data_IF_174567757416
#
_entry.id   IF_174567757416
#
_cell.length_a   1.000
_cell.length_b   1.000
_cell.length_c   1.000
_cell.angle_alpha   90.00
_cell.angle_beta   90.00
_cell.angle_gamma   90.00
#
_symmetry.space_group_name_H-M   'P 1'
#
loop_
_entity.id
_entity.type
_entity.pdbx_description
1 polymer ?
#
# COMPACT_ATOMS: atom_id res chain seq x y z
N UNK A 1 -34.93 3.76 10.32
CA UNK A 1 -33.99 4.04 8.97
C UNK A 1 -33.13 5.21 9.84
N UNK A 2 -31.79 4.48 10.29
CA UNK A 2 -30.91 5.58 11.11
C UNK A 2 -30.13 5.69 9.44
N UNK A 3 -29.94 7.06 9.18
CA UNK A 3 -28.60 7.38 8.29
C UNK A 3 -27.63 7.83 9.12
N UNK A 4 -26.59 6.47 9.44
CA UNK A 4 -25.31 6.60 10.51
C UNK A 4 -24.37 7.58 9.43
N UNK A 5 -24.38 8.56 9.50
CA UNK A 5 -22.87 9.79 9.74
C UNK A 5 -22.09 9.06 10.40
N UNK A 6 -21.25 8.45 10.01
CA UNK A 6 -20.35 7.39 10.72
C UNK A 6 -19.32 8.95 11.41
N UNK A 7 -19.55 8.83 12.46
CA UNK A 7 -18.39 10.04 13.27
C UNK A 7 -18.56 9.39 14.55
N UNK A 8 -17.06 8.92 14.71
CA UNK A 8 -16.33 8.35 15.84
C UNK A 8 -16.76 9.64 17.44
N UNK A 9 -16.87 10.18 18.06
CA UNK A 9 -16.84 10.64 19.19
C UNK A 9 -15.31 10.74 20.04
N UNK A 10 -14.37 11.28 19.22
CA UNK A 10 -13.21 10.76 20.11
C UNK A 10 -13.37 11.34 21.59
N UNK A 11 -13.83 12.48 22.38
CA UNK A 11 -13.50 13.03 23.38
C UNK A 11 -14.20 13.95 23.28
N UNK A 12 -14.39 14.31 24.73
CA UNK A 12 -15.83 14.93 25.25
C UNK A 12 -14.65 16.39 26.33
N UNK A 13 -15.07 17.37 25.55
CA UNK A 13 -13.80 19.10 25.88
C UNK A 13 -14.89 20.36 26.52
N UNK A 14 -13.97 20.83 26.88
CA UNK A 14 -15.10 22.00 27.47
C UNK A 14 -15.22 22.95 26.37
N UNK A 15 -16.50 23.54 26.47
CA UNK A 15 -16.94 24.59 25.23
C UNK A 15 -16.37 26.16 25.35
N UNK A 16 -15.71 26.43 24.11
CA UNK A 16 -14.94 27.16 24.20
C UNK A 16 -16.05 27.98 23.30
N UNK A 17 -15.74 29.85 23.59
CA UNK A 17 -16.88 30.57 22.69
C UNK A 17 -15.91 30.53 21.67
N UNK A 18 -17.02 30.20 20.41
CA UNK A 18 -16.05 30.09 18.56
C UNK A 18 -17.07 28.54 18.35
N UNK A 19 -17.08 27.84 19.22
CA UNK A 19 -17.87 26.34 18.84
C UNK A 19 -19.11 26.44 18.52
N UNK A 20 -19.15 25.20 17.42
CA UNK A 20 -20.35 25.45 17.09
C UNK A 20 -21.89 25.23 17.64
N UNK A 21 -22.44 25.80 17.65
CA UNK A 21 -23.79 25.60 18.84
C UNK A 21 -24.19 23.79 18.53
N UNK A 22 -24.05 23.48 17.52
CA UNK A 22 -24.46 21.86 16.82
C UNK A 22 -23.41 20.96 17.83
N UNK A 23 -22.29 21.27 18.19
CA UNK A 23 -21.19 20.47 18.39
C UNK A 23 -21.39 19.70 19.92
N UNK A 24 -22.35 20.80 20.69
CA UNK A 24 -22.68 20.91 21.92
C UNK A 24 -23.21 19.31 22.49
N UNK A 25 -22.74 19.01 23.38
CA UNK A 25 -23.13 17.53 24.25
C UNK A 25 -24.01 17.53 25.26
N UNK A 26 -25.26 17.93 24.91
CA UNK A 26 -26.41 18.58 25.83
C UNK A 26 -26.62 17.61 26.82
N UNK A 27 -26.40 16.31 26.65
CA UNK A 27 -26.70 15.25 27.68
C UNK A 27 -25.58 15.05 28.52
N UNK A 28 -23.93 15.57 27.87
CA UNK A 28 -22.98 15.14 28.91
C UNK A 28 -23.23 16.62 29.82
N UNK A 29 -23.37 17.64 28.94
CA UNK A 29 -23.26 19.22 29.79
C UNK A 29 -24.40 19.26 30.64
N UNK A 30 -25.93 18.50 30.64
CA UNK A 30 -26.38 18.23 31.85
C UNK A 30 -26.24 18.01 33.34
N UNK A 31 -25.16 16.38 32.60
CA UNK A 31 -24.80 15.98 33.85
C UNK A 31 -23.26 16.98 34.57
N UNK A 32 -22.73 17.51 33.86
CA UNK A 32 -21.30 18.38 34.05
C UNK A 32 -21.87 19.45 35.11
N UNK A 33 -22.73 20.39 34.51
CA UNK A 33 -23.31 21.42 34.82
C UNK A 33 -22.53 22.65 34.26
N UNK A 34 -22.15 21.91 32.84
CA UNK A 34 -21.11 23.19 32.36
C UNK A 34 -21.28 22.50 30.93
N UNK A 35 -20.94 23.64 29.97
CA UNK A 35 -21.26 23.41 28.51
C UNK A 35 -20.05 22.71 28.00
N UNK A 36 -19.99 21.53 27.56
CA UNK A 36 -18.93 20.56 26.97
C UNK A 36 -19.51 19.97 25.33
N UNK A 37 -18.72 20.44 24.14
CA UNK A 37 -18.28 19.34 22.80
C UNK A 37 -17.80 18.57 22.59
N UNK A 38 -18.52 17.93 22.03
CA UNK A 38 -18.04 16.12 21.41
C UNK A 38 -16.65 16.79 20.39
N UNK A 39 -15.66 16.74 20.95
CA UNK A 39 -14.78 17.01 19.87
C UNK A 39 -14.71 16.06 18.78
N UNK A 40 -14.66 16.39 17.64
CA UNK A 40 -14.64 15.45 16.19
C UNK A 40 -13.34 15.47 15.89
N UNK A 41 -12.82 14.24 15.84
CA UNK A 41 -11.64 13.79 14.95
C UNK A 41 -12.43 13.75 13.88
N UNK A 42 -11.75 14.46 12.93
CA UNK A 42 -12.32 13.82 11.56
C UNK A 42 -11.39 12.46 11.49
N UNK A 43 -12.55 11.37 10.92
CA UNK A 43 -12.01 9.79 10.32
C UNK A 43 -11.21 10.60 9.50
N UNK A 44 -9.72 10.60 9.53
CA UNK A 44 -8.81 10.28 8.58
C UNK A 44 -8.78 9.05 7.68
N UNK A 45 -9.85 8.53 6.89
CA UNK A 45 -9.75 7.64 6.20
C UNK A 45 -8.76 7.92 4.90
N UNK A 46 -7.61 7.22 5.36
CA UNK A 46 -6.71 7.38 3.98
C UNK A 46 -7.19 6.74 3.51
N UNK A 47 -6.43 7.58 2.14
CA UNK A 47 -6.74 6.94 0.55
C UNK A 47 -5.67 5.61 1.04
N UNK A 48 -5.57 4.20 1.01
CA UNK A 48 -4.40 3.23 0.45
C UNK A 48 -4.68 2.92 -0.84
N UNK A 49 -3.69 2.94 -1.64
CA UNK A 49 -4.13 2.15 -3.37
C UNK A 49 -2.68 1.00 -3.16
N UNK A 50 -2.88 -0.46 -3.32
CA UNK A 50 -2.39 -1.49 -3.75
C UNK A 50 -1.46 -1.38 -5.00
N UNK A 51 -0.28 -1.02 -5.47
CA UNK A 51 0.01 -1.41 -6.65
C UNK A 51 0.89 -2.54 -6.93
N UNK A 52 0.28 -3.74 -7.59
CA UNK A 52 0.33 -4.72 -8.34
C UNK A 52 1.10 -4.91 -9.07
N UNK A 53 2.57 -5.21 -9.00
CA UNK A 53 3.50 -5.66 -10.29
C UNK A 53 3.00 -7.47 -11.05
N UNK A 54 2.44 -6.89 -12.13
CA UNK A 54 1.74 -7.97 -13.33
C UNK A 54 2.35 -8.21 -14.28
N UNK A 55 3.63 -7.30 -14.34
CA UNK A 55 4.61 -7.94 -15.65
C UNK A 55 5.30 -9.31 -15.71
N UNK A 56 5.61 -9.47 -14.41
CA UNK A 56 6.39 -10.66 -14.25
C UNK A 56 6.14 -11.54 -13.26
N UNK A 57 6.23 -12.76 -13.68
CA UNK A 57 6.05 -13.65 -12.64
C UNK A 57 7.28 -14.92 -12.70
N UNK A 58 8.05 -14.88 -11.18
CA UNK A 58 9.18 -15.83 -11.15
C UNK A 58 8.11 -17.10 -10.09
N UNK A 59 8.48 -18.24 -11.22
CA UNK A 59 8.31 -19.38 -10.85
C UNK A 59 9.41 -20.72 -10.45
N UNK A 60 9.29 -21.68 -9.18
CA UNK A 60 9.87 -22.30 -8.31
C UNK A 60 9.42 -23.34 -7.62
N UNK A 61 9.24 -24.32 -7.48
CA UNK A 61 9.01 -25.74 -6.46
C UNK A 61 7.58 -25.27 -5.88
N UNK A 62 6.37 -25.08 -7.58
CA UNK A 62 4.94 -25.12 -7.51
C UNK A 62 4.48 -24.04 -6.37
N UNK A 63 5.36 -23.00 -6.59
CA UNK A 63 5.06 -21.37 -5.87
C UNK A 63 5.43 -20.51 -7.14
N UNK A 64 4.77 -19.33 -7.07
CA UNK A 64 5.12 -18.15 -8.13
C UNK A 64 5.10 -16.38 -6.95
N UNK A 65 6.36 -15.57 -7.84
CA UNK A 65 5.92 -14.68 -7.28
C UNK A 65 4.90 -13.97 -7.23
N UNK A 66 3.87 -13.72 -7.83
CA UNK A 66 2.65 -13.20 -8.05
C UNK A 66 1.79 -13.86 -7.50
N UNK A 67 1.44 -15.25 -6.97
CA UNK A 67 0.20 -15.70 -6.53
C UNK A 67 0.93 -15.62 -4.65
N UNK A 68 1.96 -15.19 -4.82
CA UNK A 68 2.51 -14.33 -3.23
C UNK A 68 2.44 -12.96 -2.96
N UNK A 69 2.75 -12.22 -4.27
CA UNK A 69 1.87 -10.68 -3.92
C UNK A 69 0.70 -10.48 -3.92
N UNK A 70 -0.10 -11.61 -4.39
CA UNK A 70 -2.22 -11.23 -4.84
C UNK A 70 -2.15 -11.91 -3.09
N UNK A 71 -1.52 -12.60 -2.32
CA UNK A 71 -1.95 -12.86 -0.74
C UNK A 71 -1.29 -11.85 0.00
N UNK A 72 -0.31 -11.41 -0.26
CA UNK A 72 0.08 -10.56 0.98
C UNK A 72 -1.10 -8.91 0.56
N UNK A 73 -1.13 -8.68 -0.91
CA UNK A 73 -2.23 -7.69 -1.10
C UNK A 73 -3.33 -7.94 -0.74
N UNK A 74 -4.12 -9.35 -1.25
CA UNK A 74 -5.22 -9.62 -0.06
C UNK A 74 -5.17 -9.30 1.11
N UNK A 75 -4.17 -9.62 2.27
CA UNK A 75 -3.56 -8.91 3.24
C UNK A 75 -3.71 -7.92 3.66
N UNK A 76 -2.86 -6.69 2.88
CA UNK A 76 -3.26 -5.58 2.94
C UNK A 76 -4.25 -4.91 3.40
N UNK A 77 -5.32 -5.35 2.37
CA UNK A 77 -6.64 -5.06 1.82
C UNK A 77 -7.47 -5.27 2.97
N UNK A 78 -8.00 -6.25 3.50
CA UNK A 78 -8.47 -6.91 4.80
C UNK A 78 -7.57 -6.11 5.92
N UNK A 79 -7.11 -5.72 6.35
CA UNK A 79 -6.03 -5.03 7.35
C UNK A 79 -6.41 -3.25 7.59
N UNK A 80 -6.42 -2.75 6.05
CA UNK A 80 -6.93 -1.41 6.37
C UNK A 80 -8.47 -1.41 5.93
N UNK A 81 -9.22 -1.88 5.55
CA UNK A 81 -10.44 -2.15 5.09
C UNK A 81 -11.02 -2.48 6.91
N UNK A 82 -10.58 -2.97 7.68
CA UNK A 82 -11.05 -3.20 8.98
C UNK A 82 -10.69 -2.18 10.27
N UNK A 83 -9.12 -1.20 9.64
CA UNK A 83 -9.53 -0.15 10.32
C UNK A 83 -9.98 1.47 9.25
N UNK A 84 -11.12 1.05 8.28
CA UNK A 84 -12.21 1.96 7.69
C UNK A 84 -11.42 2.83 6.90
N UNK A 85 -9.80 2.33 6.52
CA UNK A 85 -9.39 3.50 5.83
C UNK A 85 -10.06 2.75 4.04
N UNK A 86 -10.11 3.57 3.14
CA UNK A 86 -10.54 3.09 1.88
C UNK A 86 -9.30 3.15 0.60
N UNK A 87 -9.38 1.35 0.68
CA UNK A 87 -8.63 0.94 -0.43
C UNK A 87 -8.87 0.56 -1.46
N UNK A 88 -7.81 0.82 -2.35
CA UNK A 88 -8.10 0.57 -4.09
C UNK A 88 -6.74 -0.17 -4.81
N UNK A 89 -7.49 -1.00 -5.68
CA UNK A 89 -6.24 -1.63 -6.59
C UNK A 89 -5.59 -1.09 -7.47
N UNK A 90 -4.42 -1.41 -8.01
CA UNK A 90 -4.43 -1.38 -9.59
C UNK A 90 -3.11 -2.11 -9.28
N UNK A 91 -3.28 -2.98 -10.73
CA UNK A 91 -2.63 -3.88 -11.36
C UNK A 91 -2.01 -3.58 -12.00
N UNK A 92 -0.71 -3.54 -12.06
CA UNK A 92 0.15 -2.56 -13.37
C UNK A 92 0.76 -3.69 -13.80
N UNK A 93 0.60 -4.10 -15.30
CA UNK A 93 1.30 -4.75 -15.96
C UNK A 93 0.52 -4.93 -17.47
N UNK A 94 0.90 -5.91 -18.48
CA UNK A 94 0.50 -6.00 -19.72
C UNK A 94 -1.23 -5.47 -19.84
N UNK A 95 -1.84 -5.84 -19.09
CA UNK A 95 -3.36 -5.41 -19.45
C UNK A 95 -2.96 -4.55 -17.73
N UNK A 96 -3.50 -3.35 -17.77
CA UNK A 96 -3.60 -2.12 -16.44
C UNK A 96 -5.42 -2.35 -15.88
N UNK A 97 -5.47 -2.98 -14.74
CA UNK A 97 -6.67 -3.34 -14.43
C UNK A 97 -6.52 -2.51 -12.98
N UNK A 98 -7.89 -2.27 -12.43
CA UNK A 98 -7.65 -1.10 -11.18
C UNK A 98 -9.32 -0.81 -10.85
N UNK A 99 -9.15 -0.59 -9.37
CA UNK A 99 -10.48 -0.55 -8.48
C UNK A 99 -10.52 0.25 -7.63
N UNK A 100 -10.88 1.68 -7.56
CA UNK A 100 -11.16 2.53 -7.28
C UNK A 100 -11.35 2.35 -5.53
N UNK A 101 -10.36 3.69 -4.65
CA UNK A 101 -10.29 3.28 -3.48
C UNK A 101 -12.05 3.31 -2.46
N UNK A 102 -12.09 2.48 -2.49
CA UNK A 102 -13.32 2.13 -1.27
C UNK A 102 -13.21 1.59 -0.17
N UNK A 103 -14.50 1.24 0.77
CA UNK A 103 -14.86 1.01 2.08
C UNK A 103 -15.77 -0.60 2.09
N UNK A 104 -15.51 -1.03 3.18
CA UNK A 104 -16.93 -1.75 3.55
C UNK A 104 -16.65 -3.22 3.04
N UNK A 105 -18.06 -3.92 3.17
CA UNK A 105 -17.85 -5.27 2.54
C UNK A 105 -17.80 -5.71 1.14
N UNK A 106 -18.57 -4.70 0.28
CA UNK A 106 -18.65 -4.93 -0.98
C UNK A 106 -17.41 -5.04 -1.85
N UNK A 107 -16.35 -3.44 -1.04
CA UNK A 107 -15.37 -3.01 -1.28
C UNK A 107 -14.18 -4.48 -1.30
N UNK A 108 -14.46 -5.02 -0.46
CA UNK A 108 -13.57 -6.47 -0.35
C UNK A 108 -13.62 -7.38 -0.93
N UNK A 109 -15.20 -7.51 -1.25
CA UNK A 109 -15.81 -8.57 -2.45
C UNK A 109 -14.87 -8.40 -4.04
N UNK A 110 -15.01 -7.22 -4.35
CA UNK A 110 -14.42 -6.19 -5.41
C UNK A 110 -13.04 -6.41 -5.69
N UNK A 111 -12.38 -6.60 -4.53
CA UNK A 111 -11.03 -6.63 -4.24
C UNK A 111 -10.29 -8.04 -4.51
N UNK A 112 -10.38 -8.70 -3.94
CA UNK A 112 -10.86 -10.10 -4.15
C UNK A 112 -11.08 -10.58 -5.79
N UNK A 113 -11.91 -10.27 -6.44
CA UNK A 113 -12.31 -10.67 -7.56
C UNK A 113 -11.20 -10.33 -8.54
N UNK A 114 -10.89 -8.92 -8.20
CA UNK A 114 -9.90 -8.21 -9.20
C UNK A 114 -8.43 -8.77 -9.26
N UNK A 115 -7.84 -9.42 -8.04
CA UNK A 115 -6.86 -9.97 -7.74
C UNK A 115 -6.98 -11.62 -8.35
N UNK A 116 -8.42 -12.24 -7.92
CA UNK A 116 -8.39 -13.21 -9.02
C UNK A 116 -8.06 -13.33 -10.45
N UNK A 117 -8.48 -12.45 -10.51
CA UNK A 117 -8.02 -12.07 -12.39
C UNK A 117 -6.98 -11.52 -13.02
N UNK A 118 -6.02 -11.48 -11.73
CA UNK A 118 -4.53 -10.49 -11.91
C UNK A 118 -3.62 -11.58 -12.79
N UNK A 119 -3.07 -11.44 -13.62
CA UNK A 119 -2.08 -12.45 -14.12
C UNK A 119 -1.40 -11.48 -15.32
N UNK A 120 -0.01 -12.67 -15.22
CA UNK A 120 0.82 -11.84 -16.46
C UNK A 120 0.66 -12.09 -17.70
N UNK A 121 0.44 -10.83 -18.66
CA UNK A 121 -0.18 -10.90 -19.78
C UNK A 121 0.95 -10.14 -20.62
N UNK A 122 1.17 -11.12 -21.69
CA UNK A 122 2.77 -10.45 -22.68
C UNK A 122 1.91 -9.47 -23.55
N UNK A 123 2.99 -8.70 -23.33
CA UNK A 123 2.59 -7.31 -24.38
C UNK A 123 3.79 -6.64 -24.72
N UNK A 124 3.79 -5.79 -25.72
CA UNK A 124 4.93 -5.07 -26.02
C UNK A 124 4.51 -3.36 -26.24
N UNK A 125 3.35 -3.30 -25.74
CA UNK A 125 2.79 -1.93 -25.05
C UNK A 125 2.64 -2.10 -23.80
N UNK A 126 2.63 -0.88 -22.94
CA UNK A 126 1.78 -0.65 -21.69
C UNK A 126 1.75 0.96 -21.87
N UNK A 127 0.67 0.58 -20.57
CA UNK A 127 -0.05 2.57 -20.36
C UNK A 127 1.20 2.93 -19.38
N UNK A 128 1.78 4.05 -19.38
CA UNK A 128 2.60 5.05 -18.24
C UNK A 128 1.57 4.64 -16.78
N UNK A 129 1.92 5.27 -15.97
CA UNK A 129 1.45 5.43 -14.63
C UNK A 129 0.68 6.81 -15.13
N UNK A 130 1.35 7.86 -15.50
CA UNK A 130 0.99 8.95 -16.06
C UNK A 130 -0.29 9.38 -16.23
N UNK A 131 -0.95 7.70 -17.20
CA UNK A 131 -2.03 7.88 -17.80
C UNK A 131 -3.37 7.28 -17.04
N UNK A 132 -2.65 6.95 -15.25
CA UNK A 132 -3.93 6.63 -14.28
C UNK A 132 -4.72 7.79 -13.63
N UNK A 133 -6.17 7.43 -13.74
CA UNK A 133 -6.89 8.50 -13.59
C UNK A 133 -6.68 8.61 -12.00
N UNK A 134 -6.73 10.45 -11.61
CA UNK A 134 -6.40 10.37 -10.07
C UNK A 134 -7.58 10.42 -9.36
N UNK A 135 -8.95 9.70 -9.94
CA UNK A 135 -10.42 9.00 -8.89
C UNK A 135 -9.34 7.67 -8.60
N UNK A 136 -8.63 7.02 -9.24
CA UNK A 136 -8.02 5.12 -8.90
C UNK A 136 -6.71 5.88 -8.18
N UNK A 137 -6.10 7.05 -8.55
CA UNK A 137 -4.94 6.81 -7.53
C UNK A 137 -5.00 8.83 -6.83
N UNK A 138 -5.10 8.46 -6.22
CA UNK A 138 -5.73 9.78 -5.38
C UNK A 138 -4.82 10.93 -5.14
N UNK A 139 -4.33 11.99 -5.21
CA UNK A 139 -3.59 12.37 -4.20
C UNK A 139 -3.59 12.62 -2.88
N UNK A 140 -2.25 12.31 -2.71
CA UNK A 140 -1.76 11.98 -1.23
C UNK A 140 -2.29 10.35 -0.68
N UNK A 141 -2.37 9.83 -1.65
CA UNK A 141 -3.05 8.33 -1.12
C UNK A 141 -1.44 7.82 -0.74
N UNK A 142 -1.44 7.14 0.10
CA UNK A 142 -0.75 5.71 0.22
C UNK A 142 -0.43 4.68 -0.65
N UNK A 143 0.38 4.77 -0.95
CA UNK A 143 0.59 3.71 -2.13
C UNK A 143 1.63 2.26 -1.72
N UNK A 144 0.99 1.08 -1.53
CA UNK A 144 1.81 0.27 -1.55
C UNK A 144 2.19 -0.67 -2.99
N UNK A 145 3.21 -0.46 -3.45
CA UNK A 145 4.12 -1.36 -4.26
C UNK A 145 4.37 -2.69 -4.12
N UNK A 146 3.78 -3.67 -4.32
CA UNK A 146 3.70 -5.11 -4.25
C UNK A 146 4.52 -5.48 -5.60
N UNK A 147 5.50 -5.92 -5.35
CA UNK A 147 6.48 -6.13 -6.82
C UNK A 147 7.90 -7.11 -6.18
N UNK A 148 8.40 -8.19 -7.19
CA UNK A 148 9.56 -8.76 -7.21
C UNK A 148 10.71 -7.88 -7.42
N UNK A 149 10.43 -6.94 -7.90
CA UNK A 149 11.55 -5.83 -8.18
C UNK A 149 12.42 -6.57 -9.38
N UNK A 150 11.87 -7.17 -10.24
CA UNK A 150 12.60 -7.99 -11.31
C UNK A 150 11.93 -7.35 -12.69
N UNK A 151 11.31 -6.23 -13.12
CA UNK A 151 10.79 -5.99 -14.13
C UNK A 151 11.23 -3.93 -14.30
N UNK A 152 11.94 -3.66 -14.90
CA UNK A 152 12.14 -2.28 -15.02
C UNK A 152 11.02 -1.20 -15.22
N UNK A 153 10.12 -2.06 -15.85
CA UNK A 153 8.95 -0.98 -15.89
C UNK A 153 7.90 -0.72 -14.88
N UNK A 154 7.91 -1.38 -14.10
CA UNK A 154 7.47 -1.29 -12.78
C UNK A 154 7.93 -0.39 -11.56
N UNK A 155 9.63 -0.97 -11.64
CA UNK A 155 10.96 0.42 -11.40
C UNK A 155 10.61 1.48 -11.67
N UNK A 156 10.83 1.61 -12.87
CA UNK A 156 10.38 2.98 -13.58
C UNK A 156 9.01 3.58 -13.13
N UNK A 157 7.71 2.87 -12.86
CA UNK A 157 6.51 3.34 -12.37
C UNK A 157 6.55 4.03 -10.63
N UNK A 158 7.39 3.12 -10.20
CA UNK A 158 7.82 3.81 -8.62
C UNK A 158 8.40 5.06 -8.91
N UNK A 159 9.28 4.96 -9.21
CA UNK A 159 9.99 5.76 -9.46
C UNK A 159 9.06 7.60 -9.58
N UNK A 160 8.63 7.54 -11.12
CA UNK A 160 7.61 8.25 -11.20
C UNK A 160 6.21 8.19 -9.95
N UNK A 161 6.09 7.90 -9.74
CA UNK A 161 4.81 7.79 -8.74
C UNK A 161 5.67 8.87 -7.18
N UNK A 162 7.05 8.14 -6.85
CA UNK A 162 7.88 9.01 -5.75
C UNK A 162 7.83 10.48 -6.23
N UNK A 163 8.59 10.75 -7.97
CA UNK A 163 8.62 11.93 -8.09
C UNK A 163 7.58 13.17 -8.37
N UNK A 164 6.34 12.19 -8.23
CA UNK A 164 4.46 13.10 -8.01
C UNK A 164 4.66 13.14 -6.64
N UNK A 165 5.29 13.12 -6.10
CA UNK A 165 5.28 13.35 -4.43
C UNK A 165 4.36 12.23 -3.44
N UNK A 166 3.78 11.25 -4.63
CA UNK A 166 3.22 10.02 -3.61
C UNK A 166 4.23 9.38 -2.22
N UNK A 167 3.20 9.41 -1.14
CA UNK A 167 3.76 8.36 -0.13
C UNK A 167 3.96 6.88 -0.38
N UNK A 168 4.99 6.63 -0.41
CA UNK A 168 5.29 5.30 -1.43
C UNK A 168 5.88 4.74 -0.38
N UNK A 169 5.66 3.14 -0.50
CA UNK A 169 6.07 1.95 0.37
C UNK A 169 6.23 1.09 -0.84
N UNK A 170 7.32 -0.06 -0.47
CA UNK A 170 7.53 -1.03 -1.74
C UNK A 170 7.76 -2.39 -0.84
N UNK A 171 6.95 -3.32 -0.99
CA UNK A 171 7.11 -4.14 -0.25
C UNK A 171 7.66 -5.12 -1.55
N UNK A 172 9.09 -6.23 -1.10
CA UNK A 172 9.20 -6.64 -2.37
C UNK A 172 9.15 -7.90 -2.03
N UNK A 173 8.53 -9.23 -3.12
CA UNK A 173 8.47 -10.09 -2.64
C UNK A 173 9.75 -10.82 -3.19
N UNK A 174 10.24 -11.74 -2.65
CA UNK A 174 11.69 -12.08 -2.53
C UNK A 174 11.59 -13.10 -3.42
N UNK A 175 12.37 -13.12 -4.66
CA UNK A 175 12.42 -13.83 -5.75
C UNK A 175 13.53 -15.02 -5.79
N UNK A 176 14.06 -14.51 -4.70
CA UNK A 176 15.28 -15.07 -4.04
C UNK A 176 15.40 -16.96 -4.14
N UNK A 177 14.07 -17.10 -3.70
CA UNK A 177 13.70 -18.17 -3.00
C UNK A 177 13.16 -19.03 -4.18
N UNK A 178 13.23 -18.34 -5.25
CA UNK A 178 12.07 -18.70 -6.74
C UNK A 178 13.81 -19.37 -7.34
N UNK A 179 14.93 -18.75 -7.51
CA UNK A 179 16.24 -18.56 -8.63
C UNK A 179 17.27 -19.58 -7.28
N UNK A 180 17.72 -20.69 -8.42
CA UNK A 180 18.57 -21.81 -8.01
C UNK A 180 19.65 -21.39 -8.88
N UNK A 181 20.92 -21.38 -8.27
CA UNK A 181 21.99 -20.94 -9.25
C UNK A 181 22.53 -22.01 -10.04
N UNK A 182 22.87 -21.81 -11.01
CA UNK A 182 23.19 -22.54 -11.67
C UNK A 182 24.83 -23.27 -11.43
N UNK A 183 24.37 -24.94 -12.18
CA UNK A 183 25.59 -25.40 -11.47
C UNK A 183 27.15 -24.90 -12.09
N UNK A 184 27.01 -24.03 -13.03
CA UNK A 184 28.55 -23.74 -13.89
C UNK A 184 29.32 -21.99 -13.04
N UNK A 185 30.51 -22.21 -13.18
CA UNK A 185 30.97 -21.23 -12.48
C UNK A 185 30.47 -19.60 -12.88
N UNK A 186 29.62 -19.50 -14.23
CA UNK A 186 29.57 -18.63 -15.41
C UNK A 186 28.26 -18.25 -14.19
N UNK A 187 27.23 -18.85 -14.32
CA UNK A 187 26.06 -18.95 -13.82
C UNK A 187 26.15 -18.62 -12.21
N UNK A 188 27.12 -19.12 -11.85
CA UNK A 188 27.03 -18.78 -9.96
C UNK A 188 27.64 -17.31 -9.72
N UNK A 189 28.36 -16.79 -10.87
CA UNK A 189 28.96 -15.51 -11.05
C UNK A 189 28.09 -14.60 -11.41
N UNK A 190 26.89 -14.67 -12.44
CA UNK A 190 25.73 -14.40 -13.07
C UNK A 190 24.60 -14.08 -11.77
N UNK A 191 24.66 -14.91 -10.95
CA UNK A 191 23.60 -15.64 -9.78
C UNK A 191 24.21 -14.14 -8.86
N UNK A 192 25.62 -14.08 -8.67
CA UNK A 192 25.88 -13.16 -7.57
C UNK A 192 25.56 -11.68 -8.25
N UNK A 193 26.42 -11.56 -9.44
CA UNK A 193 25.85 -10.32 -10.06
C UNK A 193 24.64 -9.34 -10.00
N UNK A 194 23.67 -10.62 -9.89
CA UNK A 194 21.90 -10.51 -10.21
C UNK A 194 21.63 -10.38 -8.46
N UNK A 195 22.13 -10.74 -7.24
CA UNK A 195 22.28 -9.94 -6.41
C UNK A 195 22.40 -8.65 -5.84
N UNK A 196 23.97 -8.49 -6.09
CA UNK A 196 24.10 -7.07 -5.89
C UNK A 196 23.36 -5.92 -6.57
N UNK A 197 22.95 -6.36 -8.11
CA UNK A 197 22.11 -5.43 -8.55
C UNK A 197 20.55 -5.14 -8.04
N UNK A 198 20.19 -6.17 -7.43
CA UNK A 198 19.01 -6.25 -6.28
C UNK A 198 19.27 -5.46 -5.28
N UNK A 199 20.51 -5.59 -4.75
CA UNK A 199 20.66 -4.50 -3.47
C UNK A 199 20.84 -3.09 -3.56
N UNK A 200 21.49 -3.12 -4.94
CA UNK A 200 21.86 -1.35 -5.48
C UNK A 200 20.53 -0.89 -5.95
N UNK A 201 19.89 -1.44 -6.07
CA UNK A 201 18.01 -1.04 -6.94
C UNK A 201 17.43 -0.70 -5.46
N UNK A 202 17.91 -1.44 -4.10
CA UNK A 202 16.79 -1.41 -3.26
C UNK A 202 17.23 0.39 -2.69
N UNK A 203 18.87 0.33 -2.40
CA UNK A 203 19.48 1.07 -1.64
C UNK A 203 18.96 2.43 -2.84
N UNK A 204 18.88 2.27 -3.62
CA UNK A 204 18.25 3.59 -4.77
C UNK A 204 16.88 3.87 -4.68
N UNK A 205 16.28 3.14 -4.39
CA UNK A 205 14.57 3.46 -4.13
C UNK A 205 14.70 4.09 -2.42
N UNK A 206 15.26 3.15 -2.02
CA UNK A 206 15.65 4.04 -0.60
C UNK A 206 16.34 5.65 -0.52
N UNK A 207 17.44 5.77 -0.93
CA UNK A 207 17.71 7.05 -1.56
C UNK A 207 16.94 8.08 -2.26
N UNK A 208 15.47 7.74 -2.78
CA UNK A 208 14.41 8.53 -3.12
C UNK A 208 13.75 8.99 -1.95
N UNK A 209 13.56 8.10 -0.89
CA UNK A 209 13.11 8.33 0.34
C UNK A 209 11.50 7.48 0.44
N UNK A 210 12.10 6.21 -0.45
CA UNK A 210 10.53 5.14 -0.51
C UNK A 210 11.08 3.98 0.42
N UNK A 211 10.18 3.59 1.08
CA UNK A 211 10.54 2.20 2.28
C UNK A 211 10.64 1.28 1.75
N UNK A 212 11.41 0.43 1.50
CA UNK A 212 11.46 -0.96 0.99
C UNK A 212 11.54 -1.91 2.20
N UNK A 213 10.37 -2.91 1.91
CA UNK A 213 10.66 -4.04 3.18
C UNK A 213 10.51 -5.29 2.14
N UNK A 214 11.62 -6.27 2.90
CA UNK A 214 11.43 -7.90 2.07
C UNK A 214 10.34 -8.49 2.44
N UNK A 215 9.46 -9.05 1.87
CA UNK A 215 8.38 -10.25 2.45
C UNK A 215 8.23 -11.95 1.43
N UNK A 216 8.55 -12.53 2.54
CA UNK A 216 8.34 -14.34 1.90
C UNK A 216 7.21 -14.50 2.55
N UNK A 217 6.84 -15.52 2.34
CA UNK A 217 5.72 -16.02 2.77
C UNK A 217 5.81 -16.83 3.93
N UNK A 218 6.67 -17.13 4.32
CA UNK A 218 7.56 -17.91 5.31
C UNK A 218 7.50 -16.57 6.90
N UNK A 219 7.39 -15.41 6.34
CA UNK A 219 7.63 -14.18 7.37
C UNK A 219 6.04 -13.57 7.94
N UNK A 220 5.75 -13.48 8.79
CA UNK A 220 4.15 -13.04 9.11
C UNK A 220 4.39 -11.30 8.28
N UNK A 221 3.29 -10.72 7.35
CA UNK A 221 3.56 -9.66 6.79
C UNK A 221 3.45 -8.47 7.86
N UNK A 222 3.04 -8.45 8.75
CA UNK A 222 3.29 -7.63 10.23
C UNK A 222 4.55 -7.02 10.49
N UNK A 223 5.25 -7.90 10.21
CA UNK A 223 6.93 -8.07 10.71
C UNK A 223 7.47 -7.08 9.36
N UNK A 224 7.60 -7.12 8.43
CA UNK A 224 7.77 -6.34 7.24
C UNK A 224 7.07 -5.13 7.38
N UNK A 225 5.60 -4.81 7.31
CA UNK A 225 4.97 -3.68 8.04
C UNK A 225 6.22 -2.70 8.76
N UNK A 226 6.66 -3.53 10.02
CA UNK A 226 6.73 -2.94 10.96
C UNK A 226 8.45 -2.15 10.65
N UNK A 227 9.04 -2.52 9.72
CA UNK A 227 10.03 -2.13 9.47
C UNK A 227 9.92 -0.77 8.27
N UNK A 228 8.88 -1.01 8.15
CA UNK A 228 8.43 0.30 7.08
C UNK A 228 8.23 1.25 7.79
N UNK A 229 7.29 1.19 8.85
CA UNK A 229 6.69 2.20 9.64
C UNK A 229 8.00 2.85 10.47
N UNK A 230 8.93 1.93 10.76
CA UNK A 230 9.88 2.31 11.70
C UNK A 230 10.83 3.20 10.64
N UNK A 231 11.61 2.52 9.28
CA UNK A 231 12.15 3.45 8.37
C UNK A 231 11.38 4.58 8.00
N UNK A 232 10.10 4.92 8.02
CA UNK A 232 9.00 6.33 7.41
C UNK A 232 9.24 7.12 8.77
N UNK A 233 9.16 6.36 10.05
CA UNK A 233 9.20 7.30 11.51
C UNK A 233 10.61 7.79 11.18
N UNK A 234 11.97 7.39 11.61
CA UNK A 234 13.11 7.87 11.27
C UNK A 234 13.06 9.03 9.82
N UNK A 235 13.00 8.62 8.57
CA UNK A 235 13.38 9.52 7.22
C UNK A 235 12.23 10.71 7.26
N UNK A 236 10.66 10.85 8.40
CA UNK A 236 10.45 12.38 8.87
C UNK A 236 11.47 13.08 9.87
N UNK A 237 11.79 11.76 10.97
CA UNK A 237 12.63 13.49 11.81
C UNK A 237 14.04 13.36 11.35
N UNK A 238 14.60 12.93 10.51
CA UNK A 238 15.35 13.72 9.29
C UNK A 238 15.44 14.37 8.77
N UNK A 239 14.17 15.41 8.66
CA UNK A 239 13.44 16.01 7.31
C UNK A 239 13.27 17.05 8.12
N UNK A 240 13.40 17.31 9.46
CA UNK A 240 12.80 18.24 10.54
C UNK A 240 14.34 19.24 11.10
#
# INVERSE_FOLDING_TARGET
RVKGDGIEYADIRDYVPGDRVRAINWRASARRGDLVVNERHPERNTDVVLFVDSFTDVRGDGRSTLDDAVRATATLASRYLERRDRVGLIAFGGILRWLRPGMGLWQRVMLIETLLETGVQPTYTWREVSSIPAQILPPKALVFAITPLVDSRFVSAIEDLRGRGFDLVVLEVDPVGFVEPGRTEIAGLAYRLWLLERETLRARLEGLGVGVARWRDDVPLEAALEEVRTYRRNARLARV
#
